data_IF_612713651482
#
_entry.id   IF_612713651482
#
_cell.length_a   1.000
_cell.length_b   1.000
_cell.length_c   1.000
_cell.angle_alpha   90.00
_cell.angle_beta   90.00
_cell.angle_gamma   90.00
#
_symmetry.space_group_name_H-M   'P 1'
#
loop_
_entity.id
_entity.type
_entity.pdbx_description
1 polymer ?
#
# COMPACT_ATOMS: atom_id res chain seq x y z
N UNK A 1 7.79 13.13 -2.78
CA UNK A 1 7.51 11.61 -2.59
C UNK A 1 6.59 10.94 -3.36
N UNK A 2 6.87 9.85 -4.57
CA UNK A 2 6.11 8.97 -4.96
C UNK A 2 5.61 8.49 -4.19
N UNK A 3 4.15 7.56 -4.65
CA UNK A 3 3.50 6.70 -3.57
C UNK A 3 4.14 5.78 -3.48
N UNK A 4 5.49 5.18 -3.86
CA UNK A 4 6.58 3.93 -4.22
C UNK A 4 7.09 4.29 -2.72
N UNK A 5 7.17 5.90 -2.86
CA UNK A 5 8.22 6.50 -1.98
C UNK A 5 7.60 6.16 -0.56
N UNK A 6 6.38 6.73 -0.46
CA UNK A 6 5.42 6.61 1.08
C UNK A 6 5.02 5.38 1.25
N UNK A 7 4.98 4.54 0.36
CA UNK A 7 4.91 3.38 1.10
C UNK A 7 5.80 2.28 1.30
N UNK A 8 6.86 2.83 0.77
CA UNK A 8 8.15 2.10 1.24
C UNK A 8 8.10 2.56 3.16
N UNK A 9 8.66 3.78 2.80
CA UNK A 9 8.51 4.20 4.57
C UNK A 9 8.01 3.75 5.38
N UNK A 10 6.38 3.32 5.29
CA UNK A 10 5.48 2.71 6.00
C UNK A 10 6.07 0.94 6.49
N UNK A 11 6.86 0.95 6.21
CA UNK A 11 7.47 -0.36 6.88
C UNK A 11 6.57 -1.74 7.19
N UNK A 12 6.13 -1.69 5.21
CA UNK A 12 5.54 -3.49 5.10
C UNK A 12 6.75 -4.37 5.09
N UNK A 13 6.13 -6.06 6.12
CA UNK A 13 6.84 -6.89 5.89
C UNK A 13 6.44 -7.77 5.12
N UNK A 14 7.54 -7.99 3.91
CA UNK A 14 8.04 -8.43 2.86
C UNK A 14 7.50 -7.96 1.72
N UNK A 15 8.49 -6.98 0.98
CA UNK A 15 8.38 -6.86 -0.39
C UNK A 15 9.23 -8.04 -1.08
N UNK A 16 8.27 -8.10 -2.26
CA UNK A 16 8.33 -8.97 -3.70
C UNK A 16 8.36 -8.27 -4.54
N UNK A 17 9.81 -7.82 -5.29
CA UNK A 17 9.54 -7.20 -6.54
C UNK A 17 9.59 -8.24 -7.53
N UNK A 18 8.66 -7.96 -8.10
CA UNK A 18 7.70 -8.51 -9.46
C UNK A 18 8.13 -8.27 -10.49
N UNK A 19 9.43 -8.47 -11.08
CA UNK A 19 9.77 -7.60 -12.47
C UNK A 19 9.27 -8.58 -13.60
N UNK A 20 7.85 -8.41 -14.00
CA UNK A 20 7.32 -9.06 -15.09
C UNK A 20 7.19 -8.93 -16.05
N UNK A 21 8.50 -7.59 -16.38
CA UNK A 21 8.66 -6.54 -17.73
C UNK A 21 8.82 -7.86 -19.18
N UNK A 22 9.51 -9.15 -18.80
CA UNK A 22 9.24 -10.06 -19.63
C UNK A 22 7.85 -10.34 -20.37
N UNK A 23 6.59 -10.69 -19.54
CA UNK A 23 5.08 -11.04 -19.89
C UNK A 23 4.50 -9.83 -20.58
N UNK A 24 5.21 -8.67 -19.64
CA UNK A 24 3.63 -7.48 -20.47
C UNK A 24 4.44 -6.19 -20.19
N UNK A 25 5.72 -6.07 -19.85
CA UNK A 25 6.42 -5.02 -19.88
C UNK A 25 6.48 -3.93 -18.18
N UNK A 26 5.64 -4.45 -17.31
CA UNK A 26 5.26 -3.66 -16.20
C UNK A 26 6.07 -4.37 -15.09
N UNK A 27 6.47 -3.31 -14.20
CA UNK A 27 7.41 -3.31 -13.18
C UNK A 27 6.14 -3.78 -11.79
N UNK A 28 6.28 -4.28 -11.18
CA UNK A 28 5.27 -4.54 -10.07
C UNK A 28 6.19 -4.53 -8.45
N UNK A 29 5.54 -3.73 -7.32
CA UNK A 29 6.25 -4.22 -6.45
C UNK A 29 4.52 -4.40 -5.26
N UNK A 30 5.08 -5.81 -5.05
CA UNK A 30 3.90 -6.36 -3.84
C UNK A 30 4.15 -5.77 -2.37
N UNK A 31 3.50 -5.40 -1.68
CA UNK A 31 3.26 -5.03 -0.09
C UNK A 31 2.23 -6.15 0.23
N UNK A 32 3.02 -6.84 1.59
CA UNK A 32 1.99 -7.91 2.42
C UNK A 32 2.62 -6.73 3.98
N UNK A 33 0.54 -6.77 4.57
CA UNK A 33 0.75 -7.07 5.86
C UNK A 33 0.08 -7.65 6.37
N UNK A 34 0.23 -7.76 7.89
CA UNK A 34 -1.00 -8.41 8.27
C UNK A 34 -1.75 -7.51 9.45
N UNK A 35 -2.92 -7.42 9.80
CA UNK A 35 -3.65 -6.59 10.51
C UNK A 35 -4.97 -7.78 11.28
N UNK A 36 -4.93 -7.79 12.51
CA UNK A 36 -6.43 -8.37 13.12
C UNK A 36 -6.05 -9.92 12.61
N UNK A 37 -4.70 -10.46 12.26
CA UNK A 37 -5.22 -11.85 11.84
C UNK A 37 -5.12 -12.24 10.32
N UNK A 38 -5.68 -11.39 9.69
CA UNK A 38 -5.86 -11.31 8.59
C UNK A 38 -4.43 -10.79 7.93
N UNK A 39 -4.67 -11.47 6.46
CA UNK A 39 -3.12 -10.85 5.60
C UNK A 39 -3.80 -9.34 4.81
N UNK A 40 -3.26 -8.42 4.76
CA UNK A 40 -3.47 -7.10 3.28
C UNK A 40 -2.45 -7.82 2.35
N UNK A 41 -2.86 -7.84 0.99
CA UNK A 41 -1.76 -7.22 -0.17
C UNK A 41 -2.06 -5.86 -0.70
N UNK A 42 -1.21 -5.61 -1.01
CA UNK A 42 -1.05 -4.32 -1.99
C UNK A 42 -0.36 -4.31 -3.46
N UNK A 43 -0.99 -4.20 -4.61
CA UNK A 43 -0.15 -4.23 -5.81
C UNK A 43 0.29 -2.66 -6.12
N UNK A 44 1.52 -2.16 -6.47
CA UNK A 44 2.08 -0.96 -6.72
C UNK A 44 2.22 -1.35 -8.36
N UNK A 45 1.95 -0.62 -9.63
CA UNK A 45 2.33 -1.25 -10.80
C UNK A 45 2.83 0.48 -11.40
N UNK A 46 4.28 0.04 -11.97
CA UNK A 46 4.56 1.55 -12.42
C UNK A 46 4.24 1.38 -14.23
N UNK A 47 3.43 1.90 -14.31
CA UNK A 47 2.97 2.45 -15.92
C UNK A 47 3.36 4.05 -16.32
N UNK A 48 4.43 4.10 -17.04
CA UNK A 48 5.27 5.12 -17.86
C UNK A 48 6.21 6.08 -16.34
N UNK A 49 6.77 5.30 -15.76
CA UNK A 49 7.23 5.99 -14.49
C UNK A 49 6.53 6.30 -13.38
N UNK A 50 5.16 6.44 -14.01
CA UNK A 50 4.39 6.66 -12.59
C UNK A 50 3.46 5.37 -11.86
N UNK A 51 3.98 5.05 -10.76
CA UNK A 51 3.47 4.27 -9.62
C UNK A 51 2.04 4.33 -9.28
N UNK A 52 1.00 3.21 -9.70
CA UNK A 52 0.09 2.97 -9.42
C UNK A 52 -0.36 1.99 -8.44
N UNK A 53 -2.16 2.22 -7.99
CA UNK A 53 -2.11 0.86 -6.93
C UNK A 53 -2.82 0.21 -8.31
N UNK A 54 -2.02 -1.16 -8.65
CA UNK A 54 -3.03 -2.33 -9.08
C UNK A 54 -4.25 -3.10 -8.51
N UNK A 55 -3.89 -3.18 -7.55
CA UNK A 55 -4.79 -3.76 -6.68
C UNK A 55 -4.53 -4.09 -5.19
N UNK A 56 -6.20 -4.05 -4.30
CA UNK A 56 -6.07 -3.74 -3.23
C UNK A 56 -6.96 -5.48 -2.76
N UNK A 57 -6.07 -6.38 -1.90
CA UNK A 57 -6.51 -7.61 -1.31
C UNK A 57 -6.74 -7.68 0.26
N UNK A 58 -7.96 -6.78 0.86
CA UNK A 58 -7.92 -6.52 2.78
C UNK A 58 -8.84 -7.00 3.07
N UNK A 59 -9.95 -8.30 2.61
CA UNK A 59 -11.35 -8.37 3.06
C UNK A 59 -12.02 -7.52 3.58
N UNK A 60 -11.86 -6.15 2.96
CA UNK A 60 -12.83 -5.18 3.15
C UNK A 60 -11.93 -4.61 4.42
N UNK A 61 -11.19 -4.63 5.41
CA UNK A 61 -10.59 -4.38 6.53
C UNK A 61 -10.58 -2.82 6.42
N UNK A 62 -9.57 -1.71 5.64
CA UNK A 62 -9.51 -0.62 5.44
C UNK A 62 -10.42 0.26 5.46
N UNK A 63 -11.52 -0.08 4.52
CA UNK A 63 -12.80 0.35 4.08
C UNK A 63 -13.66 0.66 5.64
N UNK A 64 -13.80 -0.95 6.34
CA UNK A 64 -14.33 -0.87 7.41
C UNK A 64 -13.98 -0.16 8.73
N UNK A 65 -12.72 -0.08 8.60
CA UNK A 65 -11.70 0.64 9.73
C UNK A 65 -11.59 1.81 9.40
N UNK A 66 -11.85 2.85 8.23
CA UNK A 66 -11.33 4.31 7.54
C UNK A 66 -13.16 4.66 8.01
N UNK A 67 -13.97 3.60 8.35
CA UNK A 67 -15.55 4.14 7.74
C UNK A 67 -16.05 4.31 6.04
N UNK A 68 -15.35 4.12 5.46
CA UNK A 68 -15.58 4.61 4.07
C UNK A 68 -15.99 3.41 3.23
N UNK A 69 -16.49 3.89 1.65
CA UNK A 69 -16.76 2.76 0.81
C UNK A 69 -15.30 2.23 0.13
N UNK A 70 -15.75 1.03 0.09
CA UNK A 70 -14.42 0.45 -0.82
C UNK A 70 -13.81 0.88 -2.01
N UNK A 71 -14.91 1.35 -2.83
CA UNK A 71 -15.03 2.13 -4.03
C UNK A 71 -14.63 3.43 -3.94
N UNK A 72 -14.60 3.75 -2.70
CA UNK A 72 -14.05 5.55 -2.55
C UNK A 72 -12.49 5.28 -1.94
N UNK A 73 -12.24 4.51 -1.55
CA UNK A 73 -10.49 4.42 -1.03
C UNK A 73 -9.55 4.62 -2.33
N UNK A 74 -8.74 5.81 -1.60
CA UNK A 74 -7.63 6.01 -2.43
C UNK A 74 -6.31 5.90 -1.72
N UNK A 75 -4.85 6.29 -2.54
CA UNK A 75 -3.86 6.19 -1.91
C UNK A 75 -3.89 6.64 -0.43
N UNK A 76 -4.08 7.53 -0.51
CA UNK A 76 -3.87 8.86 0.82
C UNK A 76 -5.03 7.86 2.06
N UNK A 77 -6.02 6.97 1.73
CA UNK A 77 -6.59 6.21 2.56
C UNK A 77 -5.84 5.17 3.03
N UNK A 78 -5.54 4.24 2.62
CA UNK A 78 -4.41 3.33 2.51
C UNK A 78 -3.02 3.54 3.01
N UNK A 79 -2.11 4.83 3.17
CA UNK A 79 -1.52 5.30 3.41
C UNK A 79 -2.20 5.83 4.90
N UNK A 80 -3.48 6.11 4.94
CA UNK A 80 -3.36 6.92 6.81
C UNK A 80 -3.43 5.84 7.29
N UNK A 81 -4.45 4.53 7.04
CA UNK A 81 -4.57 3.39 7.51
C UNK A 81 -3.24 2.31 7.94
N UNK A 82 -2.63 2.42 6.73
CA UNK A 82 -0.85 1.78 7.49
C UNK A 82 -0.26 2.78 8.32
N UNK A 83 0.03 4.44 8.66
CA UNK A 83 0.64 4.83 9.51
C UNK A 83 0.27 4.71 10.92
N UNK A 84 -1.35 4.96 10.63
CA UNK A 84 -2.01 4.69 12.03
C UNK A 84 -1.86 3.50 12.73
N UNK A 85 -1.38 2.22 11.84
CA UNK A 85 -1.49 1.28 12.63
C UNK A 85 -0.03 0.51 13.06
N UNK A 86 0.81 0.90 11.78
CA UNK A 86 2.40 0.47 12.27
C UNK A 86 3.23 1.83 13.14
N UNK A 87 2.66 2.84 12.58
CA UNK A 87 3.40 3.75 13.32
C UNK A 87 2.57 4.80 14.64
N UNK A 88 1.55 4.11 15.04
CA UNK A 88 0.17 5.38 16.15
C UNK A 88 1.25 5.30 17.02
N UNK A 89 2.82 5.09 17.38
CA UNK A 89 3.30 5.66 18.45
C UNK A 89 4.69 6.21 18.10
N UNK A 90 4.99 6.34 16.88
CA UNK A 90 6.21 6.82 16.11
C UNK A 90 6.23 8.34 15.64
N UNK A 91 6.61 8.81 16.00
CA UNK A 91 6.39 10.35 15.74
C UNK A 91 7.00 11.03 13.93
N UNK A 92 5.96 10.06 13.07
CA UNK A 92 6.17 10.78 11.99
C UNK A 92 5.27 12.00 11.74
N UNK A 93 6.02 12.91 12.49
CA UNK A 93 5.01 14.51 12.87
C UNK A 93 6.47 14.89 11.66
N UNK A 94 6.06 15.36 10.21
CA UNK A 94 6.40 16.57 9.44
C UNK A 94 7.42 16.31 8.41
N UNK A 95 7.61 15.09 7.80
CA UNK A 95 7.86 14.25 6.81
C UNK A 95 7.34 13.82 5.57
N UNK A 96 6.19 14.09 5.39
CA UNK A 96 5.18 13.77 4.51
C UNK A 96 4.56 14.84 3.67
#
# INVERSE_FOLDING_TARGET
>A
MTIKEKFLLIGFTGFVHLDKKKRDGKERITFCSKYCNEWIFLVLVNEDDIWKIEKVEDNDIISSTLNKNKSSLDAEDLLLFFKNYYYANNDFSNDL
#
